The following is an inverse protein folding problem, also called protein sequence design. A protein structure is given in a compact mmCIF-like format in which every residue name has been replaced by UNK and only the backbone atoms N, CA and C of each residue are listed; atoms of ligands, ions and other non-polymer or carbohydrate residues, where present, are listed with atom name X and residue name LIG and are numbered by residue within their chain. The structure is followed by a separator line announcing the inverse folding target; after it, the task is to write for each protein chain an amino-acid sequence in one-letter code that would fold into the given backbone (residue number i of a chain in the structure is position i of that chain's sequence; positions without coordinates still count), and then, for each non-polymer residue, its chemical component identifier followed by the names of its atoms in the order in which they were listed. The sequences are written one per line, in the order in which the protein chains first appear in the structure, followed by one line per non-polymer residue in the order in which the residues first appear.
data_IF_988742646819
#
_entry.id   IF_988742646819
#
_cell.length_a   1.000
_cell.length_b   1.000
_cell.length_c   1.000
_cell.angle_alpha   90.00
_cell.angle_beta   90.00
_cell.angle_gamma   90.00
#
_symmetry.space_group_name_H-M   'P 1'
#
loop_
_entity.id
_entity.type
_entity.pdbx_description
1 polymer ?
#
# COMPACT_ATOMS: atom_id res chain seq x y z
N UNK A 1 -0.86 -23.08 -27.32
CA UNK A 1 -0.55 -21.79 -26.78
C UNK A 1 0.26 -21.66 -25.11
N UNK A 2 1.56 -21.48 -25.40
CA UNK A 2 1.91 -21.62 -24.14
C UNK A 2 2.02 -20.56 -23.25
N UNK A 3 1.52 -21.05 -21.40
CA UNK A 3 1.48 -20.08 -20.71
C UNK A 3 2.74 -20.00 -20.35
N UNK A 4 3.41 -18.74 -20.70
CA UNK A 4 4.36 -18.12 -19.79
C UNK A 4 4.16 -18.33 -18.38
N UNK A 5 4.85 -19.33 -17.64
CA UNK A 5 4.83 -18.95 -15.94
C UNK A 5 5.49 -17.57 -15.64
N UNK A 6 4.65 -16.64 -14.64
CA UNK A 6 5.10 -15.54 -14.67
C UNK A 6 6.45 -15.54 -13.92
N UNK A 7 7.62 -15.57 -13.47
CA UNK A 7 8.61 -15.45 -13.13
C UNK A 7 8.60 -14.98 -11.47
N UNK A 8 8.99 -15.29 -10.31
CA UNK A 8 8.33 -14.87 -9.46
C UNK A 8 8.80 -13.17 -9.02
N UNK A 9 8.17 -12.79 -8.18
CA UNK A 9 8.59 -11.62 -8.06
C UNK A 9 9.74 -11.01 -7.30
N UNK A 10 10.16 -9.69 -7.00
CA UNK A 10 11.37 -9.47 -6.36
C UNK A 10 11.67 -9.92 -4.98
N UNK A 11 13.14 -10.49 -5.05
CA UNK A 11 13.66 -11.88 -3.67
C UNK A 11 13.94 -10.21 -2.67
N UNK A 12 13.92 -10.51 -1.54
CA UNK A 12 14.20 -9.48 -0.53
C UNK A 12 15.35 -10.91 0.45
N UNK A 13 16.86 -10.06 0.85
CA UNK A 13 17.44 -10.54 1.55
C UNK A 13 17.69 -9.80 2.79
N UNK A 14 17.49 -10.40 4.26
CA UNK A 14 16.66 -9.52 5.28
C UNK A 14 17.70 -10.42 6.21
N UNK A 15 18.60 -9.69 7.41
CA UNK A 15 19.17 -10.42 8.34
C UNK A 15 18.39 -10.06 9.63
N UNK A 16 18.17 -11.82 10.35
CA UNK A 16 16.78 -11.59 11.45
C UNK A 16 17.94 -12.31 12.67
N UNK A 17 17.46 -11.86 13.68
CA UNK A 17 17.95 -12.42 15.01
C UNK A 17 18.00 -13.87 14.81
N UNK A 18 18.86 -14.96 15.95
CA UNK A 18 18.37 -16.45 15.94
C UNK A 18 16.83 -16.43 16.49
N UNK A 19 16.91 -15.92 17.57
CA UNK A 19 15.48 -15.93 17.61
C UNK A 19 14.39 -15.66 17.08
N UNK A 20 14.21 -14.96 16.44
CA UNK A 20 13.20 -14.50 15.44
C UNK A 20 13.26 -15.22 14.01
N UNK A 21 14.47 -15.87 13.50
CA UNK A 21 14.46 -17.16 12.91
C UNK A 21 13.63 -18.45 13.26
N UNK A 22 13.72 -18.83 14.57
CA UNK A 22 13.32 -19.69 15.38
C UNK A 22 12.02 -19.63 15.75
N UNK A 23 11.14 -19.02 15.85
CA UNK A 23 9.97 -18.04 15.84
C UNK A 23 9.29 -18.46 14.72
N UNK A 24 9.74 -17.98 13.89
CA UNK A 24 9.03 -17.86 12.39
C UNK A 24 9.39 -19.33 11.35
N UNK A 25 10.53 -19.97 12.28
CA UNK A 25 10.57 -21.90 11.98
C UNK A 25 9.64 -22.67 12.52
N UNK A 26 9.29 -22.35 13.76
CA UNK A 26 8.15 -23.14 14.97
C UNK A 26 6.67 -22.63 14.05
N UNK A 27 6.50 -21.48 13.63
CA UNK A 27 5.25 -20.96 13.06
C UNK A 27 5.17 -22.19 11.90
N UNK A 28 6.09 -22.10 10.96
CA UNK A 28 6.02 -22.67 9.68
C UNK A 28 5.99 -24.30 10.11
N UNK A 29 6.34 -25.10 11.31
CA UNK A 29 6.49 -26.40 11.35
C UNK A 29 5.00 -26.41 11.62
N UNK A 30 4.30 -25.33 12.81
CA UNK A 30 3.50 -26.11 13.26
C UNK A 30 2.04 -25.83 11.90
N UNK A 31 2.00 -24.74 11.13
CA UNK A 31 0.95 -24.92 10.06
C UNK A 31 1.24 -25.41 8.89
N UNK A 32 2.35 -26.82 8.85
CA UNK A 32 3.02 -27.00 7.79
C UNK A 32 3.08 -26.24 6.39
N UNK A 33 3.80 -25.09 6.79
CA UNK A 33 4.64 -24.52 5.12
C UNK A 33 5.73 -23.79 5.71
N UNK A 34 6.33 -23.55 4.76
CA UNK A 34 7.17 -22.59 4.56
C UNK A 34 7.50 -21.71 5.21
N UNK A 35 8.60 -20.90 5.88
CA UNK A 35 8.88 -19.65 6.58
C UNK A 35 8.97 -18.84 5.61
N UNK A 36 9.17 -19.09 3.91
CA UNK A 36 8.76 -17.79 3.21
C UNK A 36 7.09 -17.43 3.34
N UNK A 37 5.79 -18.50 3.19
CA UNK A 37 4.67 -17.86 3.51
C UNK A 37 4.41 -16.97 4.53
N UNK A 38 4.70 -17.70 5.82
CA UNK A 38 4.76 -16.89 7.01
C UNK A 38 5.53 -15.72 6.97
N UNK A 39 6.72 -15.53 6.63
CA UNK A 39 6.75 -13.62 6.45
C UNK A 39 6.02 -13.25 5.53
N UNK A 40 5.57 -13.67 4.26
CA UNK A 40 4.23 -13.37 3.04
C UNK A 40 3.29 -12.83 3.89
N UNK A 41 2.94 -13.44 4.70
CA UNK A 41 1.23 -13.78 5.46
C UNK A 41 1.83 -12.28 6.93
N UNK A 42 3.14 -12.26 7.62
CA UNK A 42 2.98 -11.06 8.13
C UNK A 42 3.34 -10.19 7.65
N UNK A 43 4.01 -9.74 6.46
CA UNK A 43 3.92 -8.41 5.26
C UNK A 43 2.29 -8.20 5.17
N UNK A 44 1.78 -9.10 4.73
CA UNK A 44 0.47 -8.72 4.26
C UNK A 44 -0.17 -8.34 5.68
N UNK A 45 -0.44 -8.57 6.83
CA UNK A 45 -0.82 -8.01 8.07
C UNK A 45 -0.30 -6.60 8.00
N UNK A 46 1.08 -6.33 8.45
CA UNK A 46 1.58 -5.57 8.43
C UNK A 46 0.99 -4.40 7.37
N UNK A 47 1.23 -4.31 6.05
CA UNK A 47 0.88 -3.52 5.56
C UNK A 47 -0.66 -3.26 5.27
N UNK A 48 -1.70 -3.98 5.60
CA UNK A 48 -3.24 -3.67 6.09
C UNK A 48 -3.52 -3.02 7.17
N UNK A 49 -2.53 -3.04 7.97
CA UNK A 49 -2.85 -2.76 9.45
C UNK A 49 -2.63 -1.12 9.00
N UNK A 50 -1.07 -0.60 8.45
CA UNK A 50 -0.99 0.51 8.29
C UNK A 50 -1.26 1.45 6.78
N UNK A 51 -2.64 0.53 5.88
CA UNK A 51 -3.14 1.07 5.15
C UNK A 51 -3.59 2.42 5.15
N UNK A 52 -3.80 2.36 6.23
CA UNK A 52 -4.96 4.46 6.46
C UNK A 52 -3.63 5.33 7.15
N UNK A 53 -2.44 4.64 7.27
CA UNK A 53 -1.08 5.80 7.66
C UNK A 53 -0.52 6.43 6.47
N UNK A 54 -0.73 5.71 5.42
CA UNK A 54 0.00 5.82 4.17
C UNK A 54 -1.11 6.32 3.03
N UNK A 55 -2.21 7.11 3.20
CA UNK A 55 -2.88 7.79 2.64
C UNK A 55 -2.18 9.17 2.78
N UNK A 56 -1.75 9.66 1.81
CA UNK A 56 -1.46 11.39 1.92
C UNK A 56 -2.16 11.81 2.20
N UNK A 57 -2.35 12.45 3.10
CA UNK A 57 -3.11 13.46 3.15
C UNK A 57 -3.64 14.06 1.76
N UNK A 58 -4.80 14.05 1.36
CA UNK A 58 -5.11 14.96 0.31
C UNK A 58 -5.41 16.12 0.52
N UNK A 59 -4.55 17.29 -0.69
CA UNK A 59 -4.97 18.40 -0.28
C UNK A 59 -6.42 19.06 -0.36
N UNK A 60 -7.14 19.26 0.55
CA UNK A 60 -8.10 19.80 0.81
C UNK A 60 -7.90 20.73 -0.36
N UNK A 61 -9.22 20.59 -0.97
CA UNK A 61 -9.34 21.55 -2.26
C UNK A 61 -9.74 22.41 -1.77
N UNK A 62 -9.90 23.97 -1.17
CA UNK A 62 -10.38 24.77 -0.83
C UNK A 62 -11.37 25.53 -2.22
N UNK A 63 -12.69 25.60 -1.84
CA UNK A 63 -13.35 26.32 -3.29
C UNK A 63 -12.95 27.81 -3.06
N UNK A 64 -12.32 28.05 -4.47
CA UNK A 64 -12.33 29.17 -5.17
C UNK A 64 -13.77 29.68 -5.31
N UNK A 65 -13.99 31.15 -4.41
CA UNK A 65 -15.18 31.40 -4.74
C UNK A 65 -15.03 32.38 -5.75
N UNK A 66 -15.31 32.29 -6.73
CA UNK A 66 -15.43 32.71 -8.15
C UNK A 66 -16.41 33.94 -7.72
N UNK A 67 -16.02 34.96 -7.28
CA UNK A 67 -16.88 36.26 -7.64
C UNK A 67 -16.56 36.68 -8.73
N UNK A 68 -18.01 36.28 -9.57
CA UNK A 68 -18.56 37.17 -10.78
C UNK A 68 -18.84 38.43 -9.86
N UNK A 69 -18.29 39.65 -10.33
CA UNK A 69 -18.60 40.87 -10.88
C UNK A 69 -19.47 40.95 -11.82
N UNK A 70 -20.19 41.32 -11.54
CA UNK A 70 -21.40 41.77 -12.89
C UNK A 70 -20.88 43.46 -13.29
N UNK A 71 -20.73 43.07 -14.29
CA UNK A 71 -21.23 44.74 -15.04
C UNK A 71 -21.20 44.29 -16.67
N UNK A 72 -22.08 44.08 -17.01
CA UNK A 72 -22.40 44.56 -18.32
C UNK A 72 -23.81 45.56 -18.69
N UNK A 73 -23.24 46.68 -18.59
CA UNK A 73 -23.89 47.95 -18.88
C UNK A 73 -24.84 47.86 -20.18
N UNK A 74 -25.56 47.79 -20.62
CA UNK A 74 -26.68 47.93 -21.48
C UNK A 74 -26.51 49.50 -21.67
N UNK A 75 -26.02 50.10 -22.98
CA UNK A 75 -26.17 51.05 -23.57
C UNK A 75 -27.00 51.02 -25.44
N UNK A 76 -27.97 51.29 -25.37
CA UNK A 76 -28.33 51.16 -26.83
C UNK A 76 -29.81 52.27 -26.82
N UNK A 77 -29.57 53.53 -26.81
CA UNK A 77 -30.28 54.41 -27.81
C UNK A 77 -29.83 55.79 -27.88
#
# INVERSE_FOLDING_TARGET
MTRKIKKYGPRLTVSLTGRDYDALSALADKDDVSVSWVVRRAIDEYLDNHRHEAEPALPLRVPQKVERSAHRADNKR
#
